data_IF_283627159326
#
_entry.id   IF_283627159326
#
_cell.length_a   1.000
_cell.length_b   1.000
_cell.length_c   1.000
_cell.angle_alpha   90.00
_cell.angle_beta   90.00
_cell.angle_gamma   90.00
#
_symmetry.space_group_name_H-M   'P 1'
#
loop_
_entity.id
_entity.type
_entity.pdbx_description
1 polymer ?
#
# COMPACT_ATOMS: atom_id res chain seq x y z
N UNK A 1 -12.15 -1.83 18.97
CA UNK A 1 -11.94 -1.29 17.82
C UNK A 1 -13.26 -1.99 17.30
N UNK A 2 -13.39 -0.84 16.24
CA UNK A 2 -14.28 -1.51 15.08
C UNK A 2 -13.57 -1.79 13.98
N UNK A 3 -14.18 -3.41 13.56
CA UNK A 3 -13.81 -4.19 12.33
C UNK A 3 -13.96 -3.69 11.01
N UNK A 4 -13.62 -3.70 10.21
CA UNK A 4 -14.34 -3.63 8.80
C UNK A 4 -14.51 -4.59 8.16
N UNK A 5 -15.47 -5.17 7.44
CA UNK A 5 -15.56 -6.47 6.82
C UNK A 5 -15.82 -6.74 5.07
N UNK A 6 -15.49 -6.79 4.53
CA UNK A 6 -15.89 -7.22 2.94
C UNK A 6 -15.60 -8.39 2.24
N UNK A 7 -15.76 -8.39 1.09
CA UNK A 7 -15.80 -9.60 0.27
C UNK A 7 -14.57 -10.20 0.17
N UNK A 8 -13.88 -11.28 0.50
CA UNK A 8 -12.32 -12.20 0.56
C UNK A 8 -11.65 -11.27 1.36
N UNK A 9 -12.40 -10.50 2.61
CA UNK A 9 -11.02 -10.10 3.56
C UNK A 9 -10.07 -11.67 4.25
N UNK A 10 -11.07 -12.45 4.61
CA UNK A 10 -9.94 -13.35 4.61
C UNK A 10 -8.91 -14.11 4.41
N UNK A 11 -8.82 -13.76 2.75
CA UNK A 11 -8.00 -14.19 2.17
C UNK A 11 -6.65 -12.98 1.89
N UNK A 12 -7.48 -11.63 2.07
CA UNK A 12 -6.59 -10.82 2.07
C UNK A 12 -5.70 -10.31 3.15
N UNK A 13 -6.60 -10.75 4.32
CA UNK A 13 -5.23 -10.92 5.46
C UNK A 13 -4.29 -11.35 5.54
N UNK A 14 -3.86 -12.30 4.45
CA UNK A 14 -2.61 -13.74 4.71
C UNK A 14 -1.44 -12.67 3.02
N UNK A 15 -2.61 -12.24 2.28
CA UNK A 15 -2.27 -11.84 0.91
C UNK A 15 -0.75 -11.62 0.67
N UNK A 16 -0.39 -10.61 2.02
CA UNK A 16 0.63 -9.66 2.11
C UNK A 16 1.72 -11.01 2.66
N UNK A 17 1.62 -11.51 3.57
CA UNK A 17 2.33 -12.87 3.64
C UNK A 17 3.13 -13.90 2.86
N UNK A 18 1.73 -13.65 1.79
CA UNK A 18 1.57 -14.86 1.13
C UNK A 18 2.31 -14.66 -0.36
N UNK A 19 2.65 -12.92 -0.84
CA UNK A 19 3.36 -12.67 -2.22
C UNK A 19 4.63 -13.14 -2.00
N UNK A 20 5.49 -13.83 -2.80
CA UNK A 20 6.66 -13.91 -3.18
C UNK A 20 7.61 -13.13 -2.99
N UNK A 21 8.89 -12.95 -2.25
CA UNK A 21 9.73 -12.38 -3.11
C UNK A 21 10.75 -12.66 -4.27
N UNK A 22 10.68 -11.08 -4.65
CA UNK A 22 11.58 -10.96 -6.12
C UNK A 22 12.53 -10.56 -6.08
N UNK A 23 13.65 -10.84 -6.84
CA UNK A 23 14.61 -10.24 -7.32
C UNK A 23 14.05 -9.17 -7.70
N UNK A 24 15.05 -8.25 -7.25
CA UNK A 24 15.02 -6.48 -7.94
C UNK A 24 16.32 -6.94 -9.13
N UNK A 25 16.21 -6.70 -10.24
CA UNK A 25 17.30 -6.62 -10.83
C UNK A 25 17.47 -5.30 -11.83
N UNK A 26 18.80 -4.82 -11.55
CA UNK A 26 19.37 -3.37 -12.18
C UNK A 26 18.90 -3.52 -13.77
N UNK A 27 18.63 -2.27 -14.41
CA UNK A 27 18.47 -2.38 -15.43
C UNK A 27 19.02 -1.08 -16.25
N UNK A 28 20.21 -1.26 -16.39
CA UNK A 28 21.13 -0.23 -16.51
C UNK A 28 21.27 0.14 -17.83
N UNK A 29 20.55 0.33 -19.24
CA UNK A 29 19.99 1.33 -19.82
C UNK A 29 18.86 2.35 -19.61
N UNK A 30 17.90 2.28 -18.66
CA UNK A 30 17.17 2.76 -17.65
C UNK A 30 17.75 3.85 -16.42
N UNK A 31 19.35 3.33 -16.29
CA UNK A 31 19.56 4.19 -14.98
C UNK A 31 20.39 5.43 -15.16
N UNK A 32 20.34 6.13 -14.53
CA UNK A 32 21.08 7.37 -14.78
C UNK A 32 21.94 7.90 -13.70
N UNK A 33 22.63 8.74 -13.77
CA UNK A 33 23.65 9.47 -12.06
C UNK A 33 24.47 8.62 -11.95
N UNK A 34 24.86 8.83 -11.05
CA UNK A 34 26.26 7.73 -10.20
C UNK A 34 25.63 6.63 -9.94
N UNK A 35 26.43 5.23 -10.46
CA UNK A 35 26.11 4.04 -9.61
C UNK A 35 26.12 3.59 -8.55
N UNK A 36 26.93 4.56 -7.40
CA UNK A 36 26.15 4.20 -6.36
C UNK A 36 24.99 4.77 -5.63
N UNK A 37 24.27 5.61 -6.38
CA UNK A 37 23.28 6.21 -5.50
C UNK A 37 22.09 5.35 -5.30
N UNK A 38 21.26 5.60 -4.46
CA UNK A 38 20.99 4.64 -3.68
C UNK A 38 19.17 4.91 -3.97
N UNK A 39 19.08 6.26 -4.83
CA UNK A 39 17.70 6.02 -5.26
C UNK A 39 17.48 5.19 -6.61
N UNK A 40 16.37 4.80 -6.67
CA UNK A 40 15.49 4.10 -7.50
C UNK A 40 14.53 4.05 -7.72
N UNK A 41 13.86 3.37 -9.08
CA UNK A 41 12.59 3.44 -9.71
C UNK A 41 12.39 2.04 -9.68
N UNK A 42 11.35 1.40 -9.21
CA UNK A 42 11.30 -0.02 -9.07
C UNK A 42 9.80 -0.24 -10.52
N UNK A 43 9.99 -0.97 -11.37
CA UNK A 43 9.34 -1.11 -12.70
C UNK A 43 8.30 -3.14 -12.18
N UNK A 44 7.23 -2.90 -11.93
CA UNK A 44 6.46 -4.09 -11.73
C UNK A 44 5.41 -4.27 -10.74
N UNK A 45 4.50 -5.04 -10.33
CA UNK A 45 3.10 -5.37 -9.54
C UNK A 45 3.69 -4.24 -7.95
N UNK A 46 3.06 -3.36 -7.68
CA UNK A 46 3.82 -2.45 -6.35
C UNK A 46 3.53 -3.57 -5.02
N UNK A 47 2.84 -4.07 -5.70
CA UNK A 47 2.86 -5.72 -3.87
C UNK A 47 4.00 -6.76 -3.79
N UNK A 48 4.30 -7.26 -5.39
CA UNK A 48 5.47 -7.41 -5.67
C UNK A 48 7.17 -7.13 -4.89
N UNK A 49 6.87 -5.64 -5.49
CA UNK A 49 7.55 -5.12 -5.57
C UNK A 49 8.21 -4.42 -4.01
N UNK A 50 6.96 -4.31 -3.15
CA UNK A 50 6.81 -3.66 -2.10
C UNK A 50 7.88 -5.10 -1.07
N UNK A 51 7.27 -6.46 -1.39
CA UNK A 51 7.44 -7.19 -0.73
C UNK A 51 9.21 -7.77 -0.87
N UNK A 52 9.71 -7.35 -1.96
CA UNK A 52 10.67 -7.41 -2.31
C UNK A 52 11.87 -6.37 -1.78
N UNK A 53 11.37 -5.65 -1.19
CA UNK A 53 11.91 -4.36 -0.35
C UNK A 53 12.60 -4.73 1.04
N UNK A 54 11.27 -5.66 1.70
CA UNK A 54 11.70 -6.02 3.10
C UNK A 54 12.74 -6.59 3.22
N UNK A 55 13.61 -7.28 2.79
CA UNK A 55 14.97 -7.74 3.14
C UNK A 55 15.61 -6.90 3.81
N UNK A 56 15.52 -5.47 2.68
CA UNK A 56 16.96 -4.49 2.91
C UNK A 56 16.28 -3.47 3.53
N UNK A 57 15.09 -3.00 4.01
CA UNK A 57 14.36 -1.70 4.56
C UNK A 57 13.15 -1.77 5.26
N UNK A 58 13.47 -2.98 5.93
CA UNK A 58 12.05 -3.04 6.89
C UNK A 58 12.45 -2.61 7.98
N UNK A 59 11.56 -2.07 8.66
CA UNK A 59 11.63 -1.22 9.60
C UNK A 59 12.57 0.34 9.46
N UNK A 60 13.35 0.52 8.16
CA UNK A 60 13.77 1.92 8.04
C UNK A 60 13.63 3.13 7.28
N UNK A 61 11.93 2.69 6.78
CA UNK A 61 11.49 4.06 6.33
C UNK A 61 10.55 4.83 6.87
N UNK A 62 11.60 5.68 6.72
CA UNK A 62 10.95 7.48 7.38
C UNK A 62 9.67 8.31 7.05
N UNK A 63 9.95 7.96 5.44
CA UNK A 63 8.35 9.06 5.55
C UNK A 63 7.89 8.14 3.87
N UNK A 64 6.53 7.63 3.84
CA UNK A 64 5.77 6.89 2.53
C UNK A 64 4.93 8.03 1.99
N UNK A 65 4.67 7.95 0.73
CA UNK A 65 3.62 8.80 0.40
C UNK A 65 3.17 8.34 -0.88
N UNK A 66 1.76 7.83 -0.67
CA UNK A 66 0.69 7.06 -1.66
C UNK A 66 -0.50 7.70 -2.15
N UNK A 67 -0.80 7.56 -3.11
CA UNK A 67 -1.63 8.61 -4.22
C UNK A 67 -2.35 6.91 -5.21
N UNK A 68 -3.38 6.19 -4.35
CA UNK A 68 -3.98 5.07 -5.08
C UNK A 68 -5.29 5.22 -5.67
N UNK A 69 -5.72 4.74 -6.09
CA UNK A 69 -6.89 5.04 -7.65
C UNK A 69 -7.83 5.55 -6.26
N UNK A 70 -8.71 6.37 -6.56
CA UNK A 70 -9.80 7.01 -5.52
C UNK A 70 -10.97 6.29 -5.49
N UNK A 71 -10.94 4.89 -7.01
CA UNK A 71 -12.37 4.20 -7.15
C UNK A 71 -13.64 5.05 -7.20
N UNK A 72 -13.56 6.32 -8.02
CA UNK A 72 -14.18 6.92 -8.72
C UNK A 72 -15.25 6.26 -9.71
N UNK A 73 -16.41 6.69 -9.93
CA UNK A 73 -17.44 5.85 -11.04
C UNK A 73 -16.72 5.69 -12.34
N UNK A 74 -16.03 7.02 -12.89
CA UNK A 74 -15.53 7.17 -13.83
C UNK A 74 -14.12 6.32 -14.29
N UNK A 75 -13.80 5.36 -13.96
CA UNK A 75 -12.34 4.38 -13.94
C UNK A 75 -12.84 2.89 -14.29
N UNK A 76 -14.12 2.94 -13.51
CA UNK A 76 -14.69 1.25 -13.47
C UNK A 76 -16.20 1.47 -14.22
N UNK A 77 -16.64 1.72 -15.51
CA UNK A 77 -17.96 1.75 -15.88
C UNK A 77 -18.40 0.03 -16.13
N UNK A 78 -17.80 -0.89 -15.38
CA UNK A 78 -18.02 -1.89 -16.30
C UNK A 78 -18.26 -3.18 -14.76
N UNK A 79 -18.16 -2.24 -13.43
CA UNK A 79 -18.55 -3.33 -12.42
C UNK A 79 -19.58 -3.03 -11.76
N UNK A 80 -20.63 -3.98 -11.08
CA UNK A 80 -21.56 -3.79 -9.74
C UNK A 80 -20.85 -3.15 -9.24
N UNK A 81 -21.78 -2.25 -8.17
CA UNK A 81 -21.55 -1.12 -7.61
C UNK A 81 -21.06 -1.81 -6.46
N UNK A 82 -21.75 -3.00 -5.73
CA UNK A 82 -21.79 -3.89 -4.54
C UNK A 82 -20.20 -4.31 -4.43
N UNK A 83 -19.49 -4.73 -5.70
CA UNK A 83 -18.38 -5.41 -5.14
C UNK A 83 -16.87 -4.30 -5.80
N UNK A 84 -17.40 -2.94 -5.67
CA UNK A 84 -16.42 -2.06 -6.07
C UNK A 84 -15.20 -1.44 -5.23
N UNK A 85 -15.87 -1.37 -3.55
CA UNK A 85 -15.47 -1.32 -2.51
C UNK A 85 -14.50 -1.95 -2.18
N UNK A 86 -15.40 -3.67 -2.00
CA UNK A 86 -14.28 -4.96 -1.71
C UNK A 86 -12.97 -5.04 -2.56
N UNK A 87 -13.23 -4.73 -3.79
CA UNK A 87 -11.96 -4.99 -4.56
C UNK A 87 -10.84 -3.73 -4.83
N UNK A 88 -11.47 -2.68 -4.17
CA UNK A 88 -10.48 -1.47 -3.76
C UNK A 88 -9.57 -1.91 -2.34
N UNK A 89 -10.49 -2.42 -1.50
CA UNK A 89 -9.82 -2.74 -0.40
C UNK A 89 -8.61 -3.79 -0.32
N UNK A 90 -9.68 -4.99 -1.47
CA UNK A 90 -8.60 -6.16 -1.38
C UNK A 90 -7.06 -5.73 -2.27
N UNK A 91 -7.04 -4.70 -2.72
CA UNK A 91 -6.48 -4.10 -3.37
C UNK A 91 -5.27 -3.33 -2.65
N UNK A 92 -5.74 -2.42 -2.14
CA UNK A 92 -4.99 -1.69 -0.80
C UNK A 92 -4.26 -2.26 0.42
N UNK A 93 -5.53 -3.15 1.17
CA UNK A 93 -5.23 -3.79 2.37
C UNK A 93 -3.59 -4.44 2.70
N UNK A 94 -2.83 -5.42 1.35
CA UNK A 94 -2.10 -6.07 1.67
C UNK A 94 -1.18 -5.08 1.62
N UNK A 95 -1.25 -3.96 0.54
CA UNK A 95 0.19 -3.05 0.23
C UNK A 95 0.25 -2.17 1.63
N UNK A 96 -1.18 -1.93 2.56
CA UNK A 96 -0.68 -0.88 3.48
C UNK A 96 -0.20 -1.82 4.62
N UNK A 97 -0.46 -3.33 4.68
CA UNK A 97 0.62 -3.88 5.55
C UNK A 97 1.86 -3.99 5.62
N UNK A 98 2.33 -4.25 4.39
CA UNK A 98 3.83 -4.16 3.86
C UNK A 98 4.76 -2.66 4.06
N UNK A 99 3.92 -1.86 3.72
CA UNK A 99 4.30 -0.59 4.10
C UNK A 99 4.15 -0.02 5.36
N UNK A 100 3.82 -0.57 6.23
CA UNK A 100 3.65 -0.47 8.02
C UNK A 100 5.17 -1.63 7.87
N UNK A 101 5.16 -2.70 7.64
CA UNK A 101 6.63 -3.52 7.80
C UNK A 101 8.02 -2.40 7.31
N UNK A 102 7.68 -1.94 6.31
CA UNK A 102 8.82 -1.55 5.79
C UNK A 102 9.28 0.05 6.88
N UNK A 103 8.36 0.60 6.88
CA UNK A 103 8.25 2.26 8.19
C UNK A 103 8.47 1.84 9.29
N UNK A 104 9.58 2.20 9.30
CA UNK A 104 10.38 2.94 10.99
C UNK A 104 9.49 3.35 12.13
N UNK A 105 9.84 2.76 13.42
CA UNK A 105 9.01 3.45 14.64
C UNK A 105 8.67 5.02 14.30
N UNK A 106 9.55 5.94 13.90
CA UNK A 106 8.90 7.22 13.62
C UNK A 106 8.72 7.90 12.45
N UNK A 107 8.27 6.60 11.51
CA UNK A 107 8.02 6.94 10.19
C UNK A 107 6.69 7.63 10.11
N UNK A 108 6.34 7.99 9.19
CA UNK A 108 4.88 8.56 8.65
C UNK A 108 4.30 7.86 7.36
N UNK A 109 3.22 8.01 7.18
CA UNK A 109 2.23 7.68 6.09
C UNK A 109 1.54 9.03 5.95
N UNK A 110 1.60 9.44 4.60
CA UNK A 110 0.53 10.78 3.92
C UNK A 110 -0.09 9.87 2.31
N UNK A 111 -1.05 9.46 2.70
CA UNK A 111 -1.97 8.97 1.28
C UNK A 111 -3.12 10.33 1.01
N UNK A 112 -3.25 10.41 -0.47
CA UNK A 112 -3.90 11.10 -0.54
C UNK A 112 -5.21 10.55 -1.27
N UNK A 113 -6.69 10.68 -0.96
CA UNK A 113 -7.79 9.78 -1.35
C UNK A 113 -8.79 11.02 -1.18
N UNK A 114 -10.00 10.84 -2.07
CA UNK A 114 -11.54 11.67 -1.74
C UNK A 114 -12.41 10.51 -0.91
N UNK A 115 -13.43 11.30 -0.90
CA UNK A 115 -14.96 10.65 0.15
C UNK A 115 -15.38 9.82 -0.50
N UNK A 116 -15.05 9.09 -1.37
CA UNK A 116 -15.54 7.78 -1.74
C UNK A 116 -14.56 6.80 -1.15
N UNK A 117 -13.51 6.52 -0.35
CA UNK A 117 -12.90 5.82 0.16
C UNK A 117 -12.56 5.97 1.48
N UNK A 118 -12.39 7.66 1.44
CA UNK A 118 -11.38 7.85 2.68
C UNK A 118 -12.31 7.41 4.15
N UNK A 119 -13.36 7.38 4.38
CA UNK A 119 -13.77 6.71 5.57
C UNK A 119 -13.61 4.90 5.87
N UNK A 120 -13.79 4.24 4.77
CA UNK A 120 -12.95 2.71 4.90
C UNK A 120 -11.42 2.90 5.14
N UNK A 121 -10.96 3.69 4.42
CA UNK A 121 -9.46 3.54 4.35
C UNK A 121 -8.59 4.09 5.95
N UNK A 122 -9.66 5.26 6.51
CA UNK A 122 -9.50 5.67 7.52
C UNK A 122 -9.58 4.32 8.84
N UNK A 123 -10.60 3.07 8.57
CA UNK A 123 -10.82 2.25 9.50
C UNK A 123 -9.77 0.98 9.54
N UNK A 124 -9.18 0.82 8.00
CA UNK A 124 -8.15 -0.20 7.79
C UNK A 124 -7.19 0.41 8.16
N UNK A 125 -6.52 1.34 8.14
CA UNK A 125 -5.46 2.36 8.69
C UNK A 125 -5.57 2.09 9.93
N UNK A 126 -6.50 2.53 11.06
CA UNK A 126 -6.31 2.13 12.43
C UNK A 126 -6.19 0.72 12.44
N UNK A 127 -6.51 -0.29 12.16
CA UNK A 127 -6.40 -1.51 12.25
C UNK A 127 -4.85 -1.88 11.85
N UNK A 128 -4.11 -1.52 11.03
CA UNK A 128 -2.69 -1.77 10.70
C UNK A 128 -1.51 -1.14 11.48
N UNK A 129 -2.51 0.17 11.38
CA UNK A 129 -1.11 1.48 12.04
C UNK A 129 -1.29 1.95 13.65
N UNK A 130 -2.79 1.65 13.69
CA UNK A 130 -3.18 1.64 15.09
C UNK A 130 -3.71 2.93 15.60
N UNK A 131 -5.05 3.07 15.75
CA UNK A 131 -5.80 4.57 16.03
C UNK A 131 -5.09 5.93 16.49
N UNK A 132 -4.48 5.00 17.54
CA UNK A 132 -3.68 6.36 18.54
C UNK A 132 -2.46 6.98 17.55
N UNK A 133 -2.70 6.39 16.75
CA UNK A 133 -0.80 7.01 15.40
C UNK A 133 -1.74 7.99 14.67
N UNK A 134 -3.07 7.92 14.40
CA UNK A 134 -3.95 9.07 13.40
C UNK A 134 -3.72 10.34 13.83
N UNK A 135 -2.74 11.18 13.08
CA UNK A 135 -2.61 12.43 13.39
C UNK A 135 -3.49 13.68 12.67
N UNK A 136 -3.82 13.44 11.60
CA UNK A 136 -4.81 14.37 10.81
C UNK A 136 -5.16 14.67 9.59
N UNK A 137 -6.46 14.31 9.12
CA UNK A 137 -6.96 14.34 7.97
C UNK A 137 -7.13 16.27 7.55
N UNK A 138 -6.84 16.69 6.24
CA UNK A 138 -6.00 17.73 5.38
C UNK A 138 -7.48 18.55 4.58
#
# INVERSE_FOLDING_TARGET
>A
MPLLSWFNRDADLTRAALAPYRLLEPVAKLSHGEPDSPNMLIEGDNLDALKALLPYYAGQVKCIFIDPPYNTKSAFERYDDNLEHSKWLSMIYPRLELLRELMSQEGSIWITIDDNEAHYLKVICDEIFGRKNFIAEI
#
